data_IF_692395417932
#
_entry.id   IF_692395417932
#
_cell.length_a   1.000
_cell.length_b   1.000
_cell.length_c   1.000
_cell.angle_alpha   90.00
_cell.angle_beta   90.00
_cell.angle_gamma   90.00
#
_symmetry.space_group_name_H-M   'P 1'
#
loop_
_entity.id
_entity.type
_entity.pdbx_description
1 polymer ?
#
# COMPACT_ATOMS: atom_id res chain seq x y z
N UNK A 1 -11.94 29.46 10.91
CA UNK A 1 -11.01 29.05 10.15
C UNK A 1 -11.95 27.98 8.55
N UNK A 2 -12.26 28.36 7.74
CA UNK A 2 -13.52 27.99 6.54
C UNK A 2 -12.35 26.64 5.68
N UNK A 3 -12.75 25.54 5.62
CA UNK A 3 -12.48 24.48 4.93
C UNK A 3 -12.61 24.57 3.59
N UNK A 4 -12.34 25.04 2.48
CA UNK A 4 -12.69 25.38 1.18
C UNK A 4 -12.29 24.05 0.35
N UNK A 5 -12.97 23.21 -0.69
CA UNK A 5 -12.84 22.60 -1.66
C UNK A 5 -12.00 23.03 -2.49
N UNK A 6 -10.63 22.36 -3.09
CA UNK A 6 -9.20 22.81 -3.74
C UNK A 6 -9.93 21.98 -5.03
N UNK A 7 -10.47 22.23 -5.95
CA UNK A 7 -10.64 21.67 -7.47
C UNK A 7 -9.06 21.26 -8.02
N UNK A 8 -8.51 22.17 -8.33
CA UNK A 8 -7.07 21.63 -9.00
C UNK A 8 -6.19 20.80 -8.45
N UNK A 9 -6.30 20.85 -7.03
CA UNK A 9 -5.63 19.42 -6.28
C UNK A 9 -6.01 18.04 -6.58
N UNK A 10 -7.68 17.83 -7.18
CA UNK A 10 -8.27 16.51 -7.68
C UNK A 10 -7.53 16.22 -8.85
N UNK A 11 -6.22 16.66 -9.75
CA UNK A 11 -5.25 16.33 -10.68
C UNK A 11 -3.80 15.51 -9.71
N UNK A 12 -3.92 15.65 -8.41
CA UNK A 12 -2.55 15.53 -7.78
C UNK A 12 -3.06 14.36 -6.90
N UNK A 13 -4.30 14.06 -6.58
CA UNK A 13 -4.86 13.65 -5.16
C UNK A 13 -4.22 11.94 -5.44
N UNK A 14 -4.25 11.48 -6.65
CA UNK A 14 -3.38 10.20 -6.85
C UNK A 14 -2.26 9.70 -6.31
N UNK A 15 -1.25 10.57 -5.90
CA UNK A 15 -0.36 10.96 -5.01
C UNK A 15 -0.04 11.04 -3.84
N UNK A 16 -1.22 11.38 -3.44
CA UNK A 16 -1.66 11.54 -1.88
C UNK A 16 -2.16 10.65 -1.15
N UNK A 17 -1.50 10.48 0.27
CA UNK A 17 -2.54 9.52 1.19
C UNK A 17 -3.58 9.85 1.26
N UNK A 18 -4.44 9.02 1.39
CA UNK A 18 -5.95 9.28 1.62
C UNK A 18 -5.71 10.00 3.45
N UNK A 19 -6.88 11.07 3.64
CA UNK A 19 -7.01 11.69 4.93
C UNK A 19 -5.37 12.14 5.05
N UNK A 20 -4.21 12.44 4.51
CA UNK A 20 -3.01 12.86 5.16
C UNK A 20 -3.02 14.49 5.45
N UNK A 21 -3.00 15.12 5.96
CA UNK A 21 -3.13 16.64 6.13
C UNK A 21 -1.52 17.33 5.80
N UNK A 22 -1.43 17.77 4.94
CA UNK A 22 0.21 18.54 4.17
C UNK A 22 -0.10 20.07 4.20
N UNK A 23 1.08 20.37 4.58
CA UNK A 23 1.43 21.76 4.69
C UNK A 23 1.77 21.92 2.53
N UNK A 24 1.23 23.09 2.50
CA UNK A 24 1.23 23.75 1.39
C UNK A 24 2.70 23.68 0.97
N UNK A 25 4.01 23.88 1.74
CA UNK A 25 5.12 23.63 0.97
C UNK A 25 5.84 22.34 1.33
N UNK A 26 4.99 21.12 1.14
CA UNK A 26 5.25 20.02 1.29
C UNK A 26 5.77 19.52 -0.20
N UNK A 27 6.84 18.63 -0.37
CA UNK A 27 7.44 18.46 -1.68
C UNK A 27 6.90 16.26 -1.79
N UNK A 28 5.55 16.71 -2.88
CA UNK A 28 5.41 16.01 -3.21
C UNK A 28 5.82 14.97 -4.32
N UNK A 29 6.35 13.34 -4.18
CA UNK A 29 6.99 12.50 -5.00
C UNK A 29 5.57 12.91 -6.00
N UNK A 30 6.16 13.05 -7.49
CA UNK A 30 5.45 13.23 -8.68
C UNK A 30 4.80 14.26 -8.47
N UNK A 31 5.17 15.64 -7.78
CA UNK A 31 5.11 16.49 -8.89
C UNK A 31 6.16 17.39 -9.03
N UNK A 32 6.24 18.45 -10.02
CA UNK A 32 6.92 19.50 -10.34
C UNK A 32 6.82 20.86 -9.32
N UNK A 33 8.13 20.80 -8.82
CA UNK A 33 8.74 22.45 -7.93
C UNK A 33 7.72 23.06 -8.24
N UNK A 34 7.15 23.85 -7.24
CA UNK A 34 6.25 25.52 -7.79
C UNK A 34 7.47 26.29 -8.55
N UNK A 35 7.10 27.20 -9.28
CA UNK A 35 8.19 28.23 -9.91
C UNK A 35 8.37 29.50 -8.55
N UNK A 36 9.54 29.79 -8.96
CA UNK A 36 10.20 30.15 -7.92
C UNK A 36 9.45 31.28 -6.91
N UNK A 37 8.55 32.22 -7.94
CA UNK A 37 7.71 32.77 -7.89
C UNK A 37 5.92 32.94 -6.62
N UNK A 38 5.85 31.23 -6.89
CA UNK A 38 4.60 31.01 -6.32
C UNK A 38 4.82 29.69 -5.35
N UNK A 39 5.37 30.13 -4.04
CA UNK A 39 6.29 29.05 -2.62
C UNK A 39 4.98 27.81 -2.74
N UNK A 40 3.81 27.75 -3.38
CA UNK A 40 3.17 26.51 -3.08
C UNK A 40 2.63 25.36 -4.37
N UNK A 41 3.23 24.32 -4.60
CA UNK A 41 3.05 23.12 -5.46
C UNK A 41 2.03 22.70 -5.16
N UNK A 42 0.97 22.73 -4.08
CA UNK A 42 0.00 21.93 -4.26
C UNK A 42 -1.46 23.23 -4.72
N UNK A 43 -1.38 24.57 -4.58
CA UNK A 43 -1.83 25.41 -5.16
C UNK A 43 -2.15 25.44 -6.67
N UNK A 44 -1.45 24.70 -7.34
CA UNK A 44 -1.70 24.52 -8.82
C UNK A 44 -0.77 23.34 -9.37
N UNK A 45 -1.16 22.23 -9.30
CA UNK A 45 0.12 21.08 -9.11
C UNK A 45 0.53 21.40 -10.81
N UNK A 46 1.36 20.51 -10.82
CA UNK A 46 1.89 20.22 -11.75
C UNK A 46 2.64 19.01 -11.95
N UNK A 47 1.93 17.93 -12.63
CA UNK A 47 2.71 16.17 -12.71
C UNK A 47 3.91 16.51 -13.44
N UNK A 48 4.87 16.03 -12.98
CA UNK A 48 6.26 15.40 -13.61
C UNK A 48 6.06 14.11 -14.93
N UNK A 49 6.53 14.02 -16.05
CA UNK A 49 6.05 13.25 -17.15
C UNK A 49 6.48 11.77 -16.41
N UNK A 50 5.35 11.18 -16.65
CA UNK A 50 6.04 9.78 -16.82
C UNK A 50 5.84 9.10 -17.81
N UNK A 51 6.69 7.76 -17.77
CA UNK A 51 7.05 7.48 -19.09
C UNK A 51 6.97 5.58 -18.50
N UNK A 52 6.12 4.83 -20.03
CA UNK A 52 5.37 3.52 -19.51
C UNK A 52 6.87 2.98 -19.36
N UNK A 53 7.15 1.70 -18.74
CA UNK A 53 8.29 0.41 -17.89
C UNK A 53 7.54 -0.47 -17.82
N UNK A 54 7.96 -1.75 -18.49
CA UNK A 54 8.02 -3.11 -18.56
C UNK A 54 8.95 -3.42 -17.28
N UNK A 55 8.49 -4.87 -16.46
CA UNK A 55 8.83 -5.42 -15.49
C UNK A 55 8.65 -7.20 -16.18
N UNK A 56 9.98 -7.64 -16.33
CA UNK A 56 9.51 -9.09 -17.06
C UNK A 56 10.30 -9.95 -16.00
N UNK A 57 9.96 -11.24 -15.64
CA UNK A 57 10.61 -12.48 -14.96
C UNK A 57 11.28 -12.25 -13.53
N UNK A 58 10.22 -11.37 -12.66
CA UNK A 58 10.38 -10.12 -11.12
C UNK A 58 10.45 -12.09 -10.67
N UNK A 59 11.06 -12.21 -9.40
CA UNK A 59 11.42 -12.90 -8.28
C UNK A 59 11.64 -12.21 -7.31
N UNK A 60 10.76 -12.69 -6.24
CA UNK A 60 10.39 -12.27 -5.14
C UNK A 60 11.23 -12.83 -4.05
N UNK A 61 12.76 -12.67 -3.39
CA UNK A 61 12.62 -13.66 -1.98
C UNK A 61 12.74 -12.64 -0.51
N UNK A 62 12.04 -12.83 0.08
CA UNK A 62 11.77 -11.92 1.71
C UNK A 62 12.22 -13.15 2.42
N UNK A 63 13.33 -11.82 3.32
CA UNK A 63 13.78 -12.95 4.59
C UNK A 63 13.30 -11.84 5.75
N UNK A 64 13.14 -12.50 6.64
CA UNK A 64 12.53 -14.38 6.97
C UNK A 64 11.41 -14.14 5.62
N UNK A 65 11.20 -16.15 5.84
CA UNK A 65 10.57 -16.59 4.81
C UNK A 65 9.08 -15.87 4.86
N UNK A 66 8.45 -15.92 3.91
CA UNK A 66 6.90 -15.40 4.01
C UNK A 66 6.17 -16.32 5.36
N UNK A 67 6.16 -17.54 5.46
CA UNK A 67 5.89 -18.42 6.24
C UNK A 67 6.23 -17.91 8.10
N UNK A 68 7.34 -17.58 7.88
CA UNK A 68 8.24 -17.29 9.70
C UNK A 68 7.48 -15.84 9.65
N UNK A 69 7.15 -15.17 8.79
CA UNK A 69 6.35 -14.30 9.09
C UNK A 69 4.85 -14.16 9.87
N UNK A 70 4.36 -15.05 8.77
CA UNK A 70 2.94 -15.52 9.17
C UNK A 70 2.69 -16.25 10.50
N UNK A 71 3.79 -16.99 11.07
CA UNK A 71 3.56 -17.82 12.12
C UNK A 71 3.74 -16.89 13.28
N UNK A 72 4.97 -15.47 13.01
CA UNK A 72 5.10 -14.75 14.12
C UNK A 72 3.87 -13.92 14.00
N UNK A 73 3.34 -12.95 13.17
CA UNK A 73 2.15 -12.02 13.03
C UNK A 73 0.83 -13.09 13.62
N UNK A 74 0.60 -14.30 13.21
CA UNK A 74 -0.59 -15.21 13.95
C UNK A 74 -0.17 -15.58 15.09
N UNK A 75 0.86 -15.29 15.92
CA UNK A 75 1.08 -15.88 17.28
C UNK A 75 0.49 -14.92 18.33
N UNK A 76 1.05 -13.49 17.58
CA UNK A 76 0.83 -12.11 18.59
C UNK A 76 -0.71 -12.05 18.42
N UNK A 77 -1.14 -11.97 17.07
CA UNK A 77 -2.60 -11.81 17.05
C UNK A 77 -3.86 -12.70 17.72
N UNK A 78 -3.06 -14.40 17.89
CA UNK A 78 -3.84 -14.70 18.65
C UNK A 78 -3.75 -14.34 20.24
N UNK A 79 -2.59 -13.67 20.73
CA UNK A 79 -2.19 -13.69 21.84
C UNK A 79 -3.11 -12.45 22.12
N UNK A 80 -3.15 -11.38 21.28
CA UNK A 80 -4.15 -10.12 21.50
C UNK A 80 -5.19 -10.38 21.84
N UNK A 81 -6.18 -11.15 20.77
CA UNK A 81 -7.34 -11.80 20.97
C UNK A 81 -7.49 -12.26 22.43
N UNK A 82 -6.60 -13.20 22.75
CA UNK A 82 -6.72 -13.85 23.98
C UNK A 82 -7.16 -12.75 25.58
N UNK A 83 -6.03 -11.59 25.08
CA UNK A 83 -5.79 -10.52 26.01
C UNK A 83 -7.13 -9.81 26.34
N UNK A 84 -7.55 -9.66 24.92
CA UNK A 84 -8.25 -8.10 25.15
C UNK A 84 -9.69 -8.88 25.31
N UNK A 85 -10.53 -10.22 25.42
CA UNK A 85 -11.34 -10.91 25.77
C UNK A 85 -11.13 -11.55 26.90
N UNK A 86 -10.30 -11.39 27.87
CA UNK A 86 -9.90 -12.57 29.21
C UNK A 86 -10.47 -13.67 29.13
N UNK A 87 -10.02 -13.99 27.98
CA UNK A 87 -10.09 -15.39 27.56
C UNK A 87 -9.18 -16.53 27.46
N UNK A 88 -9.28 -17.91 28.17
CA UNK A 88 -8.43 -19.08 27.94
C UNK A 88 -8.79 -19.31 26.74
N UNK A 89 -7.47 -20.05 26.34
CA UNK A 89 -7.33 -20.73 25.19
C UNK A 89 -8.84 -21.50 24.70
N UNK A 90 -9.47 -21.35 23.93
CA UNK A 90 -10.74 -21.60 23.45
C UNK A 90 -11.05 -22.67 22.00
N UNK A 91 -9.61 -22.37 21.81
CA UNK A 91 -9.78 -23.81 20.19
C UNK A 91 -9.65 -23.06 19.31
N UNK A 92 -9.85 -21.64 18.97
CA UNK A 92 -9.80 -20.90 17.68
C UNK A 92 -8.89 -19.89 17.34
N UNK A 93 -8.25 -20.03 16.51
CA UNK A 93 -6.99 -19.52 15.90
C UNK A 93 -7.73 -18.63 14.70
N UNK A 94 -6.77 -17.33 14.74
CA UNK A 94 -6.57 -16.79 13.75
C UNK A 94 -5.59 -17.49 12.37
N UNK A 95 -6.17 -17.11 11.26
CA UNK A 95 -5.39 -17.91 10.56
C UNK A 95 -5.52 -17.27 8.76
N UNK A 96 -4.42 -17.91 7.99
CA UNK A 96 -4.48 -16.70 6.87
C UNK A 96 -5.07 -17.14 6.08
N UNK A 97 -5.91 -16.12 5.42
CA UNK A 97 -7.31 -16.85 4.38
C UNK A 97 -6.87 -16.69 3.43
N UNK A 98 -5.92 -15.90 3.07
CA UNK A 98 -5.69 -15.67 1.88
C UNK A 98 -3.65 -14.21 1.58
N UNK A 99 -3.64 -14.59 0.52
CA UNK A 99 -2.38 -14.25 -0.03
C UNK A 99 -2.44 -13.02 -1.05
N UNK A 100 -1.92 -12.16 -0.93
CA UNK A 100 -2.13 -11.30 -2.30
C UNK A 100 -0.86 -10.26 -2.56
N UNK A 101 -0.48 -10.82 -3.83
CA UNK A 101 0.83 -9.77 -3.80
C UNK A 101 0.35 -8.53 -4.92
N UNK A 102 0.61 -7.32 -4.40
CA UNK A 102 0.47 -5.95 -5.08
C UNK A 102 1.44 -5.62 -6.08
N UNK A 103 1.25 -5.37 -7.00
CA UNK A 103 2.55 -4.98 -7.67
C UNK A 103 2.01 -3.59 -8.63
N UNK A 104 2.79 -2.32 -8.78
CA UNK A 104 2.00 -0.96 -8.36
C UNK A 104 3.59 0.19 -8.36
N UNK A 105 3.36 0.88 -9.81
CA UNK A 105 4.07 2.34 -9.52
C UNK A 105 3.88 2.92 -7.69
N UNK A 106 4.18 3.22 -7.00
CA UNK A 106 4.48 4.13 -5.59
C UNK A 106 5.38 4.98 -5.44
N UNK A 107 5.02 6.30 -5.41
CA UNK A 107 5.57 7.14 -4.93
C UNK A 107 6.61 7.67 -3.60
N UNK A 108 6.57 6.97 -2.91
CA UNK A 108 7.43 6.47 -1.49
C UNK A 108 5.92 7.10 -0.54
N UNK A 109 4.61 7.48 -1.14
CA UNK A 109 3.39 7.92 0.11
C UNK A 109 2.31 6.83 -0.56
N UNK A 110 1.90 6.65 -1.88
CA UNK A 110 1.33 5.59 -1.96
C UNK A 110 1.08 5.28 -3.51
N UNK A 111 0.63 4.60 -3.72
CA UNK A 111 0.27 3.88 -5.57
C UNK A 111 -0.42 4.99 -6.06
N UNK A 112 0.61 5.16 -6.69
CA UNK A 112 -0.23 6.17 -7.93
C UNK A 112 -0.92 5.70 -8.88
N UNK A 113 -1.38 4.90 -8.78
CA UNK A 113 -2.17 3.97 -9.75
C UNK A 113 -2.73 2.54 -9.41
N UNK A 114 -3.67 1.97 -9.71
CA UNK A 114 -4.54 0.95 -9.14
C UNK A 114 -3.46 -0.33 -9.13
N UNK A 115 -2.69 -0.67 -8.08
CA UNK A 115 -1.88 -2.18 -8.40
C UNK A 115 -2.73 -3.30 -8.99
N UNK A 116 -1.40 -3.81 -9.57
CA UNK A 116 -2.36 -5.39 -9.79
C UNK A 116 -2.04 -5.94 -8.99
N UNK A 117 -3.48 -6.86 -9.00
CA UNK A 117 -3.64 -7.64 -7.71
C UNK A 117 -3.20 -8.93 -8.30
N UNK A 118 -2.24 -10.14 -7.63
CA UNK A 118 -2.24 -11.78 -7.52
C UNK A 118 -2.87 -12.30 -6.47
N UNK A 119 -3.14 -13.75 -6.60
CA UNK A 119 -3.36 -13.88 -5.77
C UNK A 119 -2.71 -15.19 -5.42
N UNK A 120 -1.73 -15.38 -4.71
CA UNK A 120 -0.81 -16.24 -4.00
C UNK A 120 -1.28 -17.27 -3.73
N UNK A 121 -1.52 -18.68 -4.33
CA UNK A 121 -1.85 -19.86 -4.06
C UNK A 121 -0.54 -20.76 -3.34
N UNK A 122 -0.53 -21.32 -2.75
CA UNK A 122 0.87 -22.01 -2.30
C UNK A 122 1.23 -23.93 -3.11
N UNK A 123 2.62 -23.88 -3.43
CA UNK A 123 2.82 -24.84 -4.52
C UNK A 123 2.11 -26.27 -3.96
N UNK A 124 1.84 -26.32 -2.88
CA UNK A 124 1.07 -27.53 -2.76
C UNK A 124 -0.51 -27.79 -2.83
N UNK A 125 -1.06 -26.59 -2.91
CA UNK A 125 -2.67 -26.41 -3.31
C UNK A 125 -2.87 -26.56 -4.88
N UNK A 126 -1.98 -26.26 -5.59
CA UNK A 126 -1.84 -25.95 -7.30
C UNK A 126 -2.03 -27.62 -7.71
N UNK A 127 -2.15 -28.78 -7.18
CA UNK A 127 -2.07 -30.26 -7.69
C UNK A 127 -3.56 -30.58 -7.35
N UNK A 128 -4.59 -29.94 -7.00
CA UNK A 128 -6.19 -30.69 -7.21
C UNK A 128 -6.66 -30.59 -8.41
N UNK A 129 -6.27 -29.73 -9.49
CA UNK A 129 -7.15 -29.12 -10.72
C UNK A 129 -6.24 -29.51 -11.78
N UNK A 130 -6.52 -31.08 -12.41
CA UNK A 130 -5.72 -31.47 -13.75
C UNK A 130 -4.83 -32.51 -13.58
N UNK A 131 -5.64 -33.76 -13.62
CA UNK A 131 -6.07 -34.65 -15.05
C UNK A 131 -7.11 -36.23 -13.96
#
# INVERSE_FOLDING_TARGET
YTLRPHEPLAKALHLLPENCPLPGSAIVPGLASAPANSGDALLKPRLLKSSPCYLDHITVTLPPSLERFEETLLSLLNQDRLNADDRMPDGHAVAVQERRLHIGVHNGWTFVQDPQVAVLVPEWDTGKGGS
#
